data_IF_194897779073
#
_entry.id   IF_194897779073
#
_cell.length_a   1.000
_cell.length_b   1.000
_cell.length_c   1.000
_cell.angle_alpha   90.00
_cell.angle_beta   90.00
_cell.angle_gamma   90.00
#
_symmetry.space_group_name_H-M   'P 1'
#
loop_
_entity.id
_entity.type
_entity.pdbx_description
1 polymer ?
#
# COMPACT_ATOMS: atom_id res chain seq x y z
N UNK A 1 9.77 -3.75 -12.03
CA UNK A 1 9.00 -3.32 -11.63
C UNK A 1 8.46 -3.24 -10.63
N UNK A 2 7.68 -2.08 -10.08
CA UNK A 2 7.05 -1.56 -8.64
C UNK A 2 5.74 -2.15 -8.36
N UNK A 3 5.64 -2.56 -7.27
CA UNK A 3 4.06 -3.08 -6.69
C UNK A 3 3.82 -1.83 -5.25
N UNK A 4 2.26 -1.27 -5.46
CA UNK A 4 1.66 -0.57 -4.51
C UNK A 4 0.35 -1.01 -4.12
N UNK A 5 -0.22 -1.21 -3.13
CA UNK A 5 -0.76 -1.88 -2.19
C UNK A 5 -1.43 -0.95 -1.01
N UNK A 6 -2.38 -0.72 -0.20
CA UNK A 6 -2.83 -0.18 0.74
C UNK A 6 -3.22 -1.40 1.88
N UNK A 7 -2.62 -0.94 2.90
CA UNK A 7 -2.48 -2.39 3.82
C UNK A 7 -4.19 -1.57 4.80
N UNK A 8 -5.41 -2.01 5.16
CA UNK A 8 -6.28 -2.45 6.10
C UNK A 8 -5.95 -3.40 7.09
N UNK A 9 -6.42 -2.73 8.46
CA UNK A 9 -6.76 -3.93 9.68
C UNK A 9 -7.47 -5.01 9.22
N UNK A 10 -7.73 -5.30 7.96
CA UNK A 10 -8.47 -6.90 7.91
C UNK A 10 -7.74 -7.19 6.89
N UNK A 11 -7.22 -6.74 5.91
CA UNK A 11 -6.55 -7.03 4.84
C UNK A 11 -5.91 -6.02 4.01
N UNK A 12 -4.75 -6.99 3.39
CA UNK A 12 -4.52 -6.21 2.07
C UNK A 12 -5.16 -6.07 0.90
N UNK A 13 -5.40 -4.48 0.40
CA UNK A 13 -5.80 -3.85 -0.83
C UNK A 13 -5.29 -3.16 -1.93
N UNK A 14 -6.12 -2.84 -2.75
CA UNK A 14 -5.66 -2.11 -4.24
C UNK A 14 -4.08 -2.67 -4.18
N UNK A 15 -3.74 -3.55 -4.49
CA UNK A 15 -3.11 -4.04 -5.12
C UNK A 15 -2.57 -3.61 -7.07
N UNK A 16 -1.23 -2.86 -7.18
CA UNK A 16 -1.03 -2.31 -8.26
C UNK A 16 0.48 -2.73 -8.67
N UNK A 17 0.79 -3.16 -10.11
CA UNK A 17 2.06 -2.90 -10.64
C UNK A 17 2.41 -2.10 -11.76
N UNK A 18 3.78 -1.75 -11.74
CA UNK A 18 3.76 -0.22 -12.44
C UNK A 18 4.84 -0.93 -13.30
N UNK A 19 5.39 -0.49 -14.41
CA UNK A 19 6.43 -0.65 -15.37
C UNK A 19 7.55 0.63 -14.84
N UNK A 20 8.54 0.00 -14.18
CA UNK A 20 9.34 1.66 -13.85
C UNK A 20 8.82 1.65 -12.42
N UNK A 21 9.82 3.06 -11.87
CA UNK A 21 10.12 3.16 -10.76
C UNK A 21 8.56 4.36 -10.22
N UNK A 22 8.02 4.60 -9.49
CA UNK A 22 6.81 5.29 -8.96
C UNK A 22 7.32 6.83 -9.15
N UNK A 23 6.73 7.21 -9.37
CA UNK A 23 6.70 9.65 -9.40
C UNK A 23 5.20 9.88 -9.20
N UNK A 24 5.35 10.96 -9.66
CA UNK A 24 4.10 11.64 -9.13
C UNK A 24 2.92 11.49 -9.86
N UNK A 25 2.75 11.12 -11.40
CA UNK A 25 1.95 10.75 -12.25
C UNK A 25 1.23 9.45 -12.41
N UNK A 26 2.22 8.62 -11.94
CA UNK A 26 1.85 6.88 -12.00
C UNK A 26 1.36 6.79 -10.95
N UNK A 27 1.73 7.71 -9.55
CA UNK A 27 1.22 7.92 -7.81
C UNK A 27 -0.22 8.19 -8.36
N UNK A 28 -0.12 9.27 -8.87
CA UNK A 28 -1.81 9.77 -8.98
C UNK A 28 -2.34 8.75 -9.47
N UNK A 29 -2.10 8.38 -10.44
CA UNK A 29 -2.76 7.27 -11.27
C UNK A 29 -3.17 6.18 -10.50
N UNK A 30 -2.57 5.43 -9.75
CA UNK A 30 -2.64 4.90 -8.90
C UNK A 30 -3.66 5.06 -7.85
N UNK A 31 -3.92 6.11 -7.34
CA UNK A 31 -4.94 6.64 -6.18
C UNK A 31 -6.29 6.68 -7.13
N UNK A 32 -5.98 7.44 -8.33
CA UNK A 32 -7.76 7.56 -8.92
C UNK A 32 -8.18 6.30 -9.20
N UNK A 33 -7.36 5.24 -9.73
CA UNK A 33 -7.50 4.05 -10.44
C UNK A 33 -7.86 3.30 -9.72
N UNK A 34 -7.06 2.70 -8.84
CA UNK A 34 -7.31 1.60 -7.97
C UNK A 34 -7.54 1.98 -6.44
N UNK A 35 -6.72 3.02 -5.40
CA UNK A 35 -7.27 3.41 -4.51
C UNK A 35 -8.43 4.12 -4.21
N UNK A 36 -9.13 4.96 -4.98
CA UNK A 36 -9.80 5.79 -4.77
C UNK A 36 -11.40 4.92 -4.91
N UNK A 37 -11.54 3.80 -5.70
CA UNK A 37 -12.43 2.88 -5.94
C UNK A 37 -12.90 2.55 -4.39
N UNK A 38 -11.94 2.27 -3.83
CA UNK A 38 -12.29 1.20 -3.07
C UNK A 38 -12.73 2.02 -1.14
N UNK A 39 -12.25 3.17 -1.25
CA UNK A 39 -12.33 4.32 0.12
C UNK A 39 -13.91 4.57 0.01
N UNK A 40 -13.78 4.66 1.44
CA UNK A 40 -15.32 5.21 1.84
C UNK A 40 -15.34 6.28 2.75
N UNK A 41 -16.34 7.06 3.01
CA UNK A 41 -16.45 8.63 3.58
C UNK A 41 -16.12 8.59 5.32
N UNK A 42 -15.43 9.06 5.41
CA UNK A 42 -14.21 8.86 7.04
C UNK A 42 -13.11 7.66 6.95
N UNK A 43 -12.85 6.75 5.86
CA UNK A 43 -12.06 6.22 5.99
C UNK A 43 -10.43 7.32 6.31
N UNK A 44 -9.14 7.00 6.70
CA UNK A 44 -7.94 7.34 6.81
C UNK A 44 -6.92 6.61 6.18
N UNK A 45 -6.79 7.54 4.78
CA UNK A 45 -5.39 7.08 4.10
C UNK A 45 -4.34 7.83 4.91
N UNK A 46 -3.82 6.94 5.31
CA UNK A 46 -1.62 7.12 5.61
C UNK A 46 -1.18 6.75 4.51
N UNK A 47 -0.20 8.24 4.40
CA UNK A 47 0.95 7.60 3.18
C UNK A 47 1.92 8.23 3.83
N UNK A 48 3.45 7.66 3.78
CA UNK A 48 4.67 8.28 3.77
C UNK A 48 5.28 9.68 3.25
N UNK A 49 5.93 10.17 4.23
CA UNK A 49 6.35 11.49 3.61
C UNK A 49 7.19 11.75 2.02
N UNK A 50 7.35 10.96 0.94
CA UNK A 50 7.58 10.50 -0.30
C UNK A 50 7.23 12.04 -0.86
N UNK A 51 7.93 12.69 -2.01
CA UNK A 51 7.40 13.59 -3.08
C UNK A 51 6.24 13.66 -3.68
N UNK A 52 6.42 12.19 -4.25
CA UNK A 52 5.27 11.68 -5.07
C UNK A 52 3.82 11.93 -4.44
N UNK A 53 3.69 11.24 -3.33
CA UNK A 53 2.94 11.21 -2.51
C UNK A 53 1.87 12.86 -2.34
N UNK A 54 2.81 13.50 -2.50
CA UNK A 54 2.15 15.16 -1.71
C UNK A 54 1.26 16.23 -3.27
N UNK A 55 1.07 15.67 -4.13
CA UNK A 55 0.30 16.09 -5.02
C UNK A 55 -0.67 16.97 -4.32
N UNK A 56 -1.19 17.92 -5.26
CA UNK A 56 -2.34 18.42 -4.91
C UNK A 56 -3.61 17.64 -5.23
N UNK A 57 -3.63 17.33 -5.90
CA UNK A 57 -4.37 16.37 -6.74
C UNK A 57 -4.59 14.95 -6.43
N UNK A 58 -3.95 14.67 -5.49
CA UNK A 58 -3.76 13.36 -4.85
C UNK A 58 -5.01 13.73 -3.78
N UNK A 59 -4.70 14.61 -2.96
CA UNK A 59 -5.00 15.28 -1.71
C UNK A 59 -6.85 15.69 -2.30
N UNK A 60 -7.16 16.10 -3.22
CA UNK A 60 -8.66 16.46 -3.54
C UNK A 60 -8.95 14.96 -3.90
N UNK A 61 -8.23 14.53 -4.79
CA UNK A 61 -8.81 12.78 -5.05
C UNK A 61 -9.52 12.12 -3.52
N UNK A 62 -9.10 12.15 -2.93
CA UNK A 62 -8.81 11.16 -1.52
C UNK A 62 -10.14 12.36 -0.54
N UNK A 63 -9.90 13.36 -0.85
CA UNK A 63 -11.39 14.50 -0.30
C UNK A 63 -12.35 14.10 -0.70
N UNK A 64 -12.54 14.17 -1.96
CA UNK A 64 -13.78 13.80 -2.47
C UNK A 64 -14.78 13.00 -2.59
N UNK A 65 -14.24 11.83 -2.02
CA UNK A 65 -14.87 10.58 -1.31
C UNK A 65 -15.06 10.55 -0.12
N UNK A 66 -14.76 11.74 1.13
CA UNK A 66 -15.30 11.77 1.97
C UNK A 66 -13.93 11.34 3.23
N UNK A 67 -13.00 10.99 2.42
CA UNK A 67 -11.25 10.15 2.89
C UNK A 67 -10.90 11.19 3.92
N UNK A 68 -10.05 10.96 5.13
CA UNK A 68 -8.79 12.15 5.62
C UNK A 68 -7.35 11.26 4.86
N UNK A 69 -6.82 12.32 4.53
CA UNK A 69 -5.18 12.16 4.20
C UNK A 69 -4.09 12.62 5.29
N UNK A 70 -3.59 11.97 5.56
CA UNK A 70 -2.36 12.27 6.49
C UNK A 70 -0.82 11.68 6.05
N UNK A 71 0.44 12.32 6.54
CA UNK A 71 1.27 12.01 6.19
C UNK A 71 1.87 11.25 7.19
N UNK A 72 2.95 10.70 6.76
CA UNK A 72 3.89 10.34 8.37
C UNK A 72 5.03 11.13 8.21
N UNK A 73 5.72 11.71 9.59
CA UNK A 73 6.99 12.16 9.50
C UNK A 73 7.81 11.72 8.94
N UNK A 74 9.01 12.69 8.76
CA UNK A 74 10.14 12.12 7.79
C UNK A 74 10.92 11.18 8.63
N UNK A 75 11.53 10.31 7.61
CA UNK A 75 12.46 9.13 8.07
C UNK A 75 11.99 7.94 9.55
N UNK A 76 10.27 7.71 9.32
CA UNK A 76 9.49 7.07 10.03
C UNK A 76 9.06 6.01 9.74
N UNK A 77 9.65 4.69 9.13
CA UNK A 77 9.25 3.96 8.88
C UNK A 77 8.98 2.57 9.68
N UNK A 78 9.08 3.02 11.04
CA UNK A 78 8.92 2.04 12.10
C UNK A 78 6.75 2.79 12.28
N UNK A 79 6.81 3.81 12.01
CA UNK A 79 5.42 4.17 11.78
C UNK A 79 4.37 3.77 10.75
N UNK A 80 5.09 3.19 9.54
CA UNK A 80 4.39 2.81 8.33
C UNK A 80 4.15 1.21 8.57
N UNK A 81 3.13 0.87 8.49
CA UNK A 81 3.19 -0.85 8.86
C UNK A 81 3.04 -1.77 7.87
N UNK A 82 2.86 -0.89 6.70
CA UNK A 82 2.74 -1.73 5.55
C UNK A 82 4.00 -2.09 4.87
N UNK A 83 5.56 -1.46 5.47
CA UNK A 83 6.84 -1.89 5.21
C UNK A 83 6.83 -3.33 5.78
N UNK A 84 6.38 -3.90 7.00
CA UNK A 84 6.27 -5.22 7.46
C UNK A 84 5.62 -6.53 6.61
N UNK A 85 4.35 -5.64 5.77
CA UNK A 85 4.08 -6.55 4.50
C UNK A 85 4.64 -6.93 4.03
N UNK A 86 5.58 -5.82 3.20
CA UNK A 86 6.24 -5.99 1.95
C UNK A 86 7.53 -6.75 2.53
N UNK A 87 8.07 -6.65 3.70
CA UNK A 87 9.43 -6.95 4.14
C UNK A 87 8.56 -9.24 4.44
N UNK A 88 7.76 -9.28 4.27
CA UNK A 88 6.77 -10.52 5.01
C UNK A 88 6.80 -11.02 3.15
N UNK A 89 6.40 -10.45 2.14
CA UNK A 89 6.41 -10.44 0.77
C UNK A 89 7.34 -10.43 -0.08
N UNK A 90 8.61 -9.88 0.38
CA UNK A 90 9.72 -10.13 -0.42
C UNK A 90 10.69 -11.52 0.10
N UNK A 91 9.89 -11.92 1.24
CA UNK A 91 10.75 -12.98 1.46
C UNK A 91 10.07 -14.18 0.78
N UNK A 92 8.69 -14.27 0.72
CA UNK A 92 7.95 -15.52 0.12
C UNK A 92 8.68 -15.44 -1.48
N UNK A 93 8.35 -14.21 -2.17
CA UNK A 93 8.95 -13.98 -3.57
C UNK A 93 10.87 -14.36 -3.54
N UNK A 94 11.17 -14.16 -2.59
CA UNK A 94 13.11 -14.97 -2.67
C UNK A 94 12.72 -16.35 -2.61
N UNK A 95 11.38 -16.82 -2.01
CA UNK A 95 11.00 -18.33 -2.12
C UNK A 95 10.71 -19.11 -2.95
N UNK A 96 9.98 -18.24 -4.01
CA UNK A 96 9.39 -18.39 -4.95
C UNK A 96 10.35 -18.50 -6.17
N UNK A 97 11.19 -17.99 -6.04
CA UNK A 97 12.32 -17.84 -7.04
C UNK A 97 12.16 -17.81 -8.40
N UNK A 98 10.62 -16.79 -8.63
CA UNK A 98 10.17 -16.77 -10.02
C UNK A 98 11.33 -16.09 -10.67
N UNK A 99 11.22 -15.71 -12.31
CA UNK A 99 12.22 -15.15 -13.35
C UNK A 99 11.49 -14.35 -14.14
N UNK A 100 9.68 -14.67 -13.88
CA UNK A 100 9.28 -13.91 -15.37
C UNK A 100 8.63 -12.71 -14.33
N UNK A 101 7.90 -11.58 -15.20
CA UNK A 101 6.84 -10.44 -14.72
C UNK A 101 5.46 -11.87 -14.27
N UNK A 102 5.09 -12.29 -15.56
CA UNK A 102 4.01 -13.31 -15.23
C UNK A 102 4.11 -13.68 -13.98
N UNK A 103 5.35 -14.68 -13.89
CA UNK A 103 5.60 -15.49 -12.66
C UNK A 103 5.76 -14.82 -10.90
N UNK A 104 5.90 -13.90 -11.31
CA UNK A 104 6.25 -12.98 -10.33
C UNK A 104 4.55 -12.08 -9.82
N UNK A 105 4.24 -11.87 -10.75
CA UNK A 105 2.63 -11.24 -10.47
C UNK A 105 1.89 -12.97 -9.87
N UNK A 106 2.11 -13.82 -10.34
CA UNK A 106 1.07 -14.73 -9.87
C UNK A 106 1.74 -15.43 -8.67
N UNK A 107 3.05 -15.42 -8.08
CA UNK A 107 3.67 -15.53 -6.81
C UNK A 107 3.39 -14.04 -5.94
N UNK A 108 2.96 -13.42 -5.91
CA UNK A 108 1.86 -12.28 -5.22
C UNK A 108 0.82 -12.22 -5.19
N UNK A 109 0.06 -12.93 -5.92
CA UNK A 109 -1.15 -13.16 -6.11
C UNK A 109 -1.36 -14.32 -4.55
N UNK A 110 -0.50 -15.24 -5.27
CA UNK A 110 -0.83 -16.14 -4.31
C UNK A 110 -0.22 -15.56 -2.62
N UNK A 111 0.78 -15.04 -2.71
CA UNK A 111 1.39 -14.54 -1.26
C UNK A 111 0.76 -14.04 -0.60
N UNK A 112 -0.33 -12.64 -1.01
CA UNK A 112 -1.59 -11.89 -0.60
C UNK A 112 -2.18 -12.60 0.15
N UNK A 113 -2.68 -14.12 -0.54
CA UNK A 113 -4.13 -14.86 0.57
C UNK A 113 -3.07 -14.79 1.30
N UNK A 114 -2.10 -15.02 1.56
CA UNK A 114 -1.48 -15.94 3.43
C UNK A 114 -0.99 -14.73 4.35
N UNK A 115 -1.91 -13.62 3.80
CA UNK A 115 -2.13 -12.22 5.32
C UNK A 115 -3.73 -12.40 5.79
N UNK A 116 -3.42 -12.78 6.95
CA UNK A 116 -4.75 -13.16 7.54
C UNK A 116 -4.99 -11.21 8.10
N UNK A 117 -6.82 -11.42 8.32
CA UNK A 117 -6.90 -10.25 9.32
C UNK A 117 -6.68 -10.19 10.67
N UNK A 118 -6.23 -11.16 10.85
CA UNK A 118 -5.60 -11.07 12.48
C UNK A 118 -3.84 -10.47 12.09
N UNK A 119 -3.49 -11.04 11.43
CA UNK A 119 -1.98 -10.56 10.86
C UNK A 119 -1.88 -9.14 10.69
N UNK A 120 -2.64 -8.47 9.91
CA UNK A 120 -2.96 -6.92 9.12
C UNK A 120 -3.27 -6.14 10.54
N UNK A 121 -4.22 -7.13 11.26
CA UNK A 121 -4.01 -5.64 12.31
C UNK A 121 -3.00 -5.87 13.50
N UNK A 122 -1.94 -6.91 13.82
CA UNK A 122 -1.17 -6.92 14.46
C UNK A 122 0.04 -5.98 13.27
N UNK A 123 -0.06 -5.80 12.42
CA UNK A 123 1.13 -4.57 11.70
C UNK A 123 0.74 -3.80 12.10
N UNK A 124 -0.35 -3.28 11.95
CA UNK A 124 -0.68 -1.86 12.42
C UNK A 124 -0.80 -1.41 14.37
N UNK A 125 -1.04 -2.93 14.88
CA UNK A 125 -0.68 -2.53 16.24
C UNK A 125 0.43 -2.56 16.58
N UNK A 126 1.74 -2.92 15.98
CA UNK A 126 2.83 -2.95 16.21
C UNK A 126 3.90 -1.64 15.53
N UNK A 127 3.13 -0.86 14.83
CA UNK A 127 3.12 0.58 14.06
C UNK A 127 2.33 1.65 14.84
N UNK A 128 2.05 1.25 16.06
CA UNK A 128 1.38 2.39 17.44
C UNK A 128 -0.27 2.52 16.84
N UNK A 129 -0.76 2.02 15.81
CA UNK A 129 -2.24 2.56 15.19
C UNK A 129 -3.21 1.87 16.31
N UNK A 130 -3.54 2.22 17.03
CA UNK A 130 -4.51 1.18 17.79
C UNK A 130 -6.09 1.42 17.28
N UNK A 131 -6.51 0.49 16.68
CA UNK A 131 -7.62 -0.24 15.69
C UNK A 131 -8.98 -0.61 16.63
#
# INVERSE_FOLDING_TARGET
MTFLAALRHDRIDAPWFIEGPIDGVSFRTYVEKVLLPILHPGDIVVLDNLGSHKSKAVRQLIRSVGAKLFFLPKYSPDLNPIEQVFAKLKHLLRKAAARTVDAVCAAISQALDAFTPEECANYLKNSGYWT
#
